data_IF_732606349828
#
_entry.id   IF_732606349828
#
_cell.length_a   1.000
_cell.length_b   1.000
_cell.length_c   1.000
_cell.angle_alpha   90.00
_cell.angle_beta   90.00
_cell.angle_gamma   90.00
#
_symmetry.space_group_name_H-M   'P 1'
#
loop_
_entity.id
_entity.type
_entity.pdbx_description
1 polymer ?
#
# COMPACT_ATOMS: atom_id res chain seq x y z
N UNK A 1 -25.31 8.35 10.72
CA UNK A 1 -24.62 8.93 11.88
C UNK A 1 -24.85 10.56 12.06
N UNK A 2 -26.72 10.91 11.66
CA UNK A 2 -27.03 12.18 11.35
C UNK A 2 -26.18 13.20 12.54
N UNK A 3 -26.25 12.68 13.87
CA UNK A 3 -26.36 13.46 14.74
C UNK A 3 -24.32 13.66 14.99
N UNK A 4 -23.55 12.93 14.68
CA UNK A 4 -22.47 13.37 14.32
C UNK A 4 -22.14 14.80 13.31
N UNK A 5 -23.04 14.78 12.16
CA UNK A 5 -22.17 15.30 11.40
C UNK A 5 -23.50 16.87 11.69
N UNK A 6 -24.41 16.76 12.59
CA UNK A 6 -25.02 17.75 13.04
C UNK A 6 -24.66 18.33 14.03
N UNK A 7 -23.57 17.91 14.58
CA UNK A 7 -22.91 18.87 15.75
C UNK A 7 -21.36 19.18 15.56
N UNK A 8 -21.31 19.23 14.11
CA UNK A 8 -20.22 20.21 13.57
C UNK A 8 -20.40 21.48 12.86
N UNK A 9 -19.68 22.62 12.75
CA UNK A 9 -20.18 23.70 11.99
C UNK A 9 -19.88 23.12 10.78
N UNK A 10 -19.01 22.98 10.43
CA UNK A 10 -18.45 22.90 9.04
C UNK A 10 -17.23 21.20 8.85
N UNK A 11 -18.25 20.65 7.59
CA UNK A 11 -17.07 18.82 7.46
C UNK A 11 -16.57 19.82 5.91
N UNK A 12 -15.37 18.62 6.31
CA UNK A 12 -14.53 18.53 4.76
C UNK A 12 -14.46 17.04 4.63
N UNK A 13 -14.83 16.96 3.28
CA UNK A 13 -15.61 15.41 3.66
C UNK A 13 -14.21 15.21 2.27
N UNK A 14 -13.29 13.96 2.41
CA UNK A 14 -12.39 13.43 1.77
C UNK A 14 -12.83 12.41 0.64
N UNK A 15 -14.10 12.16 0.06
CA UNK A 15 -14.53 11.69 -1.16
C UNK A 15 -15.28 11.87 -1.37
N UNK A 16 -15.84 11.77 -2.70
CA UNK A 16 -17.13 12.11 -3.19
C UNK A 16 -18.32 11.43 -2.78
N UNK A 17 -18.09 10.02 -2.34
CA UNK A 17 -18.96 9.11 -1.87
C UNK A 17 -19.69 9.58 0.11
N UNK A 18 -18.77 10.10 0.81
CA UNK A 18 -19.05 10.94 1.81
C UNK A 18 -19.45 12.19 2.00
N UNK A 19 -18.90 13.04 0.85
CA UNK A 19 -19.79 14.32 0.70
C UNK A 19 -21.33 13.97 0.12
N UNK A 20 -21.50 13.28 -0.54
CA UNK A 20 -23.26 13.31 -1.36
C UNK A 20 -23.61 12.55 0.11
N UNK A 21 -22.99 11.89 0.59
CA UNK A 21 -23.89 11.04 2.31
C UNK A 21 -24.23 12.26 3.19
N UNK A 22 -23.07 13.16 3.37
CA UNK A 22 -23.03 13.99 4.37
C UNK A 22 -24.46 15.22 3.70
N UNK A 23 -24.44 15.95 2.68
CA UNK A 23 -25.10 16.17 2.46
C UNK A 23 -26.57 15.76 2.25
N UNK A 24 -26.74 14.56 2.12
CA UNK A 24 -28.35 13.20 2.31
C UNK A 24 -28.80 13.63 3.89
N UNK A 25 -27.51 13.65 4.70
CA UNK A 25 -28.32 13.03 5.77
C UNK A 25 -27.87 14.45 6.96
N UNK A 26 -27.09 15.12 6.50
CA UNK A 26 -27.35 16.63 7.57
C UNK A 26 -27.11 18.11 6.29
N UNK A 27 -28.31 17.95 5.34
CA UNK A 27 -28.42 19.12 4.42
C UNK A 27 -28.24 20.54 4.89
N UNK A 28 -28.60 20.56 6.83
CA UNK A 28 -27.89 21.96 7.10
C UNK A 28 -26.67 22.54 7.52
N UNK A 29 -25.64 21.13 7.71
CA UNK A 29 -24.07 21.29 7.86
C UNK A 29 -23.81 21.81 6.74
N UNK A 30 -22.72 23.00 6.85
CA UNK A 30 -21.50 22.86 6.09
C UNK A 30 -20.37 22.37 5.09
N UNK A 31 -20.87 21.66 4.07
CA UNK A 31 -20.11 20.55 3.62
C UNK A 31 -19.13 20.93 2.48
N UNK A 32 -17.98 21.04 2.76
CA UNK A 32 -16.72 20.91 1.56
C UNK A 32 -16.54 19.72 1.01
N UNK A 33 -15.88 19.40 -0.40
CA UNK A 33 -15.53 18.87 -0.65
C UNK A 33 -13.65 18.88 -1.00
N UNK A 34 -13.03 17.97 -0.11
CA UNK A 34 -11.83 18.50 0.29
C UNK A 34 -10.57 17.01 -0.01
N UNK A 35 -10.33 16.72 -1.31
CA UNK A 35 -9.85 15.20 -1.34
C UNK A 35 -8.53 15.73 -0.88
N UNK A 36 -7.64 14.23 -0.66
CA UNK A 36 -6.62 14.51 0.00
C UNK A 36 -5.66 14.32 -1.73
N UNK A 37 -4.20 14.60 -1.65
CA UNK A 37 -3.28 14.87 -2.53
C UNK A 37 -2.32 14.24 -1.87
N UNK A 38 -0.92 13.85 -2.88
CA UNK A 38 0.39 13.53 -2.13
C UNK A 38 1.20 14.49 -3.28
N UNK A 39 2.42 14.54 -2.68
CA UNK A 39 3.39 15.62 -3.29
C UNK A 39 4.24 14.86 -3.84
N UNK A 40 3.40 15.65 -5.27
CA UNK A 40 3.78 15.51 -6.30
C UNK A 40 5.24 15.73 -6.86
N UNK A 41 6.41 16.72 -5.95
CA UNK A 41 7.67 16.87 -6.07
C UNK A 41 8.63 15.35 -5.36
N UNK A 42 7.61 14.63 -4.63
CA UNK A 42 8.24 13.24 -4.07
C UNK A 42 7.76 12.51 -4.54
N UNK A 43 6.73 12.05 -5.08
CA UNK A 43 6.02 11.11 -5.55
C UNK A 43 5.63 11.09 -7.08
N UNK A 44 6.73 10.57 -7.62
CA UNK A 44 6.49 11.22 -9.26
C UNK A 44 7.34 9.84 -10.12
N UNK A 45 7.05 9.56 -11.17
CA UNK A 45 8.33 9.12 -11.73
C UNK A 45 9.52 9.35 -11.68
N UNK A 46 10.67 8.50 -11.49
CA UNK A 46 11.99 8.58 -11.40
C UNK A 46 12.96 8.15 -12.63
N UNK A 47 13.64 8.72 -12.94
CA UNK A 47 14.92 8.11 -14.02
C UNK A 47 15.61 6.71 -14.01
N UNK A 48 14.75 5.96 -15.30
CA UNK A 48 15.16 4.54 -14.67
C UNK A 48 16.43 3.84 -14.55
N UNK A 49 17.33 4.85 -14.87
CA UNK A 49 19.08 3.99 -14.16
C UNK A 49 19.12 4.69 -12.57
N UNK A 50 18.60 5.76 -11.94
CA UNK A 50 18.17 5.66 -10.35
C UNK A 50 17.38 4.75 -9.92
N UNK A 51 16.21 4.51 -10.27
CA UNK A 51 15.38 3.22 -9.74
C UNK A 51 16.06 2.07 -10.55
N UNK A 52 16.72 1.59 -11.31
CA UNK A 52 17.10 0.53 -11.26
C UNK A 52 19.12 0.31 -10.39
N UNK A 53 19.64 1.07 -10.23
CA UNK A 53 20.62 1.28 -9.27
C UNK A 53 19.90 1.14 -8.18
N UNK A 54 19.04 1.50 -7.18
CA UNK A 54 18.18 0.85 -6.30
C UNK A 54 17.38 0.14 -6.27
N UNK A 55 16.75 -0.72 -7.69
CA UNK A 55 16.47 -2.03 -7.12
C UNK A 55 17.72 -3.00 -7.08
N UNK A 56 18.95 -2.66 -8.21
CA UNK A 56 19.72 -3.68 -7.41
C UNK A 56 20.55 -3.60 -6.36
N UNK A 57 20.61 -2.48 -6.13
CA UNK A 57 21.56 -2.10 -4.36
C UNK A 57 20.23 -3.17 -3.37
N UNK A 58 19.30 -3.08 -3.41
CA UNK A 58 18.04 -3.87 -2.23
C UNK A 58 17.33 -5.14 -2.16
N UNK A 59 17.29 -5.87 -3.75
CA UNK A 59 17.04 -6.70 -4.45
C UNK A 59 18.67 -7.80 -4.59
N UNK A 60 19.63 -7.39 -4.80
CA UNK A 60 20.97 -8.06 -5.24
C UNK A 60 20.80 -8.58 -6.25
N UNK A 61 21.95 -8.95 -6.40
CA UNK A 61 21.94 -10.00 -7.96
C UNK A 61 20.71 -10.90 -8.30
N UNK A 62 20.75 -11.81 -7.13
CA UNK A 62 19.37 -12.99 -7.53
C UNK A 62 18.07 -12.22 -7.94
N UNK A 63 17.75 -11.25 -7.40
CA UNK A 63 16.50 -10.50 -7.26
C UNK A 63 16.19 -9.28 -7.80
N UNK A 64 17.15 -8.85 -8.81
CA UNK A 64 16.56 -7.63 -9.76
C UNK A 64 16.18 -7.99 -11.01
N UNK A 65 16.01 -9.25 -11.21
CA UNK A 65 15.09 -9.86 -12.43
C UNK A 65 14.08 -10.23 -12.20
N UNK A 66 13.63 -10.33 -10.79
CA UNK A 66 12.55 -10.40 -10.59
C UNK A 66 11.16 -9.88 -10.62
N UNK A 67 9.89 -9.78 -10.82
CA UNK A 67 8.80 -9.25 -11.07
C UNK A 67 8.40 -9.16 -9.41
N UNK A 68 8.56 -7.62 -8.93
CA UNK A 68 8.46 -6.67 -8.22
C UNK A 68 6.99 -6.75 -7.26
N UNK A 69 6.73 -7.02 -6.62
CA UNK A 69 5.21 -7.01 -6.31
C UNK A 69 5.48 -5.98 -4.90
N UNK A 70 4.32 -4.61 -4.95
CA UNK A 70 5.12 -3.73 -3.38
C UNK A 70 3.21 -3.68 -2.78
N UNK A 71 3.67 -3.88 -1.66
CA UNK A 71 2.08 -3.69 -0.83
C UNK A 71 2.75 -2.68 0.31
N UNK A 72 1.99 -1.38 0.15
CA UNK A 72 2.42 -0.08 1.70
C UNK A 72 1.24 -0.12 2.05
N UNK A 73 1.32 -0.40 3.44
CA UNK A 73 -0.32 -0.45 4.15
C UNK A 73 0.26 -1.01 5.44
N UNK A 74 -0.47 -0.37 6.73
CA UNK A 74 -0.31 -0.83 8.22
C UNK A 74 -0.97 -2.10 7.92
N UNK A 75 -0.30 -2.98 8.62
CA UNK A 75 -0.76 -4.56 8.92
C UNK A 75 -1.99 -4.10 10.18
N UNK A 76 -3.31 -4.14 9.86
CA UNK A 76 -4.37 -3.90 10.07
C UNK A 76 -5.21 -5.00 9.49
N UNK A 77 -6.42 -5.53 10.20
CA UNK A 77 -7.00 -6.39 10.11
C UNK A 77 -7.67 -6.09 8.48
N UNK A 78 -8.47 -4.95 8.07
CA UNK A 78 -9.09 -4.31 7.15
C UNK A 78 -8.21 -5.25 5.84
N UNK A 79 -6.49 -4.56 6.10
CA UNK A 79 -6.12 -4.35 5.07
C UNK A 79 -5.67 -6.23 4.10
N UNK A 80 -5.84 -7.08 4.69
CA UNK A 80 -5.76 -8.75 4.12
C UNK A 80 -4.48 -8.93 4.62
N UNK A 81 -3.58 -8.54 5.03
CA UNK A 81 -2.18 -8.68 5.36
C UNK A 81 -1.84 -10.13 5.05
N UNK A 82 -2.46 -11.24 5.58
CA UNK A 82 -1.71 -12.55 5.58
C UNK A 82 -2.53 -13.14 4.52
N UNK A 83 -3.94 -12.46 4.09
CA UNK A 83 -4.52 -12.99 2.62
C UNK A 83 -3.48 -12.91 1.61
N UNK A 84 -3.24 -11.40 1.65
CA UNK A 84 -1.97 -11.93 0.45
C UNK A 84 -1.18 -12.17 0.44
N UNK A 85 -0.33 -12.74 1.69
CA UNK A 85 1.17 -12.96 2.06
C UNK A 85 0.36 -15.06 1.31
N UNK A 86 -0.87 -15.37 1.42
CA UNK A 86 -1.39 -17.07 1.08
C UNK A 86 -1.57 -16.64 -0.12
N UNK A 87 -2.02 -15.51 -0.56
CA UNK A 87 -2.19 -16.13 -2.39
C UNK A 87 -1.17 -15.31 -3.21
N UNK A 88 -0.46 -14.91 -2.58
CA UNK A 88 0.89 -14.30 -3.56
C UNK A 88 2.16 -15.80 -3.46
N UNK A 89 1.66 -16.64 -2.26
CA UNK A 89 2.84 -17.63 -2.05
C UNK A 89 2.05 -18.76 -3.07
N UNK A 90 1.04 -18.86 -3.07
CA UNK A 90 0.01 -20.15 -3.81
C UNK A 90 0.80 -19.14 -5.58
N UNK A 91 0.11 -17.77 -5.72
CA UNK A 91 0.83 -17.87 -6.99
C UNK A 91 2.38 -17.81 -7.40
N UNK A 92 3.20 -17.70 -6.42
CA UNK A 92 4.52 -17.86 -6.43
C UNK A 92 4.62 -19.26 -7.46
N UNK A 93 4.17 -19.85 -6.08
CA UNK A 93 4.18 -21.82 -6.76
C UNK A 93 4.20 -21.63 -8.46
N UNK A 94 3.18 -21.43 -8.98
CA UNK A 94 2.18 -21.31 -10.30
C UNK A 94 3.80 -21.01 -11.26
N UNK A 95 3.83 -19.77 -11.00
CA UNK A 95 4.98 -19.25 -12.03
C UNK A 95 6.68 -19.23 -11.48
N UNK A 96 6.69 -19.76 -10.73
CA UNK A 96 8.13 -19.55 -10.20
C UNK A 96 9.04 -18.84 -9.25
N UNK A 97 8.63 -19.54 -7.88
CA UNK A 97 9.19 -18.34 -7.18
C UNK A 97 10.31 -17.56 -7.10
N UNK A 98 11.33 -18.21 -7.71
CA UNK A 98 13.01 -17.47 -8.60
C UNK A 98 11.88 -16.06 -9.40
N UNK A 99 11.02 -15.94 -9.94
CA UNK A 99 10.71 -15.19 -10.92
C UNK A 99 10.04 -13.81 -10.22
N UNK A 100 9.26 -13.94 -9.24
CA UNK A 100 8.42 -13.24 -8.27
C UNK A 100 9.02 -12.59 -6.96
N UNK A 101 8.65 -11.20 -6.36
CA UNK A 101 8.29 -10.90 -5.28
C UNK A 101 7.63 -10.36 -4.37
N UNK A 102 7.28 -10.24 -3.26
CA UNK A 102 6.32 -9.21 -2.52
C UNK A 102 7.09 -8.92 -1.24
N UNK A 103 7.25 -7.57 -1.97
CA UNK A 103 7.83 -6.61 -0.64
C UNK A 103 6.72 -6.20 0.28
N UNK A 104 6.57 -6.38 1.53
CA UNK A 104 5.51 -5.60 2.44
C UNK A 104 5.89 -4.62 3.12
N UNK A 105 5.73 -3.48 3.10
CA UNK A 105 6.14 -2.05 3.84
C UNK A 105 5.71 -2.16 4.87
N UNK A 106 5.66 -2.67 6.40
CA UNK A 106 4.75 -2.57 7.23
C UNK A 106 5.28 -2.85 8.51
N UNK A 107 4.74 -2.91 10.42
CA UNK A 107 4.94 -3.61 10.83
C UNK A 107 4.35 -5.27 11.17
N UNK A 108 5.18 -6.06 10.98
CA UNK A 108 4.67 -7.42 10.62
C UNK A 108 3.61 -7.80 12.18
N UNK A 109 4.05 -7.59 12.87
CA UNK A 109 3.45 -7.51 14.68
C UNK A 109 2.72 -6.28 15.06
N UNK A 110 1.80 -5.74 14.23
CA UNK A 110 1.04 -4.71 14.72
C UNK A 110 -0.20 -5.46 15.13
N UNK A 111 -0.71 -4.57 16.26
CA UNK A 111 -1.75 -5.12 17.49
C UNK A 111 -2.65 -4.84 16.62
N UNK A 112 -3.45 -4.90 15.95
CA UNK A 112 -4.02 -4.28 15.12
C UNK A 112 -4.33 -5.40 14.35
N UNK A 113 -3.39 -6.30 13.61
CA UNK A 113 -3.29 -6.94 12.51
C UNK A 113 -2.84 -8.45 12.72
N UNK A 114 -2.43 -9.11 11.84
CA UNK A 114 -1.97 -10.33 11.71
C UNK A 114 -0.47 -10.36 12.20
N UNK A 115 0.00 -11.75 13.14
CA UNK A 115 1.71 -12.09 12.83
C UNK A 115 2.10 -12.49 11.63
N UNK A 116 2.54 -11.62 10.56
CA UNK A 116 3.16 -12.03 9.41
C UNK A 116 4.46 -12.95 9.39
N UNK A 117 5.31 -12.67 10.36
CA UNK A 117 6.54 -13.62 10.79
C UNK A 117 5.83 -15.08 10.92
N UNK A 118 5.14 -15.34 11.67
CA UNK A 118 4.31 -16.49 12.45
C UNK A 118 3.90 -17.43 11.08
N UNK A 119 3.07 -16.64 10.22
CA UNK A 119 2.13 -16.62 9.08
C UNK A 119 3.43 -17.28 7.99
N UNK A 120 4.05 -16.87 7.38
CA UNK A 120 5.29 -16.64 6.97
C UNK A 120 6.17 -18.37 7.65
N UNK A 121 6.56 -18.51 8.84
CA UNK A 121 7.55 -19.04 9.09
C UNK A 121 6.23 -20.66 9.48
N UNK A 122 5.08 -20.82 9.52
CA UNK A 122 4.16 -21.81 9.63
C UNK A 122 3.92 -22.28 8.45
N UNK A 123 4.11 -21.48 7.44
CA UNK A 123 3.82 -22.06 5.48
C UNK A 123 5.21 -22.01 5.02
N UNK A 124 6.56 -22.13 5.58
CA UNK A 124 7.60 -22.45 5.14
C UNK A 124 7.74 -21.37 3.95
N UNK A 125 7.38 -20.20 3.95
CA UNK A 125 7.73 -19.20 3.16
C UNK A 125 8.52 -17.92 3.39
N UNK A 126 10.05 -18.85 3.99
CA UNK A 126 11.09 -18.11 4.19
C UNK A 126 12.25 -17.71 3.27
N UNK A 127 11.40 -18.84 1.67
CA UNK A 127 12.51 -18.56 0.67
C UNK A 127 13.06 -17.35 0.12
N UNK A 128 12.67 -15.97 0.72
CA UNK A 128 12.46 -15.08 0.13
C UNK A 128 11.53 -14.23 -0.52
N UNK A 129 10.37 -15.27 -1.27
CA UNK A 129 9.47 -14.67 -1.93
C UNK A 129 8.51 -13.53 -1.56
N UNK A 130 8.53 -13.83 0.11
CA UNK A 130 7.94 -12.23 0.13
C UNK A 130 9.04 -11.86 1.50
N UNK A 131 9.29 -10.49 1.15
CA UNK A 131 10.28 -9.79 1.81
C UNK A 131 9.12 -8.64 2.92
N UNK A 132 10.17 -8.37 3.97
CA UNK A 132 9.43 -7.90 4.90
C UNK A 132 9.72 -6.50 5.49
N UNK A 133 9.49 -5.30 4.43
CA UNK A 133 10.09 -3.70 4.90
C UNK A 133 9.54 -3.20 6.58
N UNK A 134 10.49 -3.73 7.30
CA UNK A 134 10.12 -2.82 9.16
C UNK A 134 10.17 -1.77 9.18
N UNK A 135 11.57 -0.60 8.85
CA UNK A 135 11.56 0.65 9.45
C UNK A 135 10.87 1.93 8.64
N UNK A 136 10.48 2.67 9.22
CA UNK A 136 9.88 3.73 8.62
C UNK A 136 10.89 4.31 7.70
N UNK A 137 10.48 4.45 6.42
CA UNK A 137 11.38 5.43 5.77
C UNK A 137 10.92 6.84 5.22
N UNK A 138 11.78 7.69 4.73
CA UNK A 138 11.23 8.95 4.73
C UNK A 138 10.44 8.89 2.92
N UNK A 139 9.53 10.11 2.80
CA UNK A 139 8.67 10.13 1.64
C UNK A 139 9.47 10.11 0.37
N UNK A 140 10.75 10.14 0.01
CA UNK A 140 11.92 10.14 -1.06
C UNK A 140 11.96 8.71 -1.39
N UNK A 141 12.35 7.60 -0.12
CA UNK A 141 12.70 6.39 -0.22
C UNK A 141 11.62 5.42 -0.19
N UNK A 142 10.30 6.44 0.17
CA UNK A 142 9.29 5.15 0.32
C UNK A 142 8.78 5.55 -1.71
N UNK A 143 9.00 7.11 -2.42
CA UNK A 143 8.80 7.07 -3.49
C UNK A 143 9.40 6.27 -4.35
N UNK A 144 11.02 5.94 -3.80
CA UNK A 144 11.85 5.02 -4.56
C UNK A 144 11.61 3.61 -4.84
N UNK A 145 10.20 2.71 -3.63
CA UNK A 145 10.28 1.79 -3.65
C UNK A 145 8.91 1.73 -4.36
N UNK A 146 8.23 2.78 -4.66
CA UNK A 146 6.94 2.71 -6.00
C UNK A 146 7.37 2.44 -6.70
N UNK A 147 8.29 3.23 -7.23
CA UNK A 147 9.45 2.91 -8.49
C UNK A 147 10.02 1.91 -8.73
N UNK A 148 10.80 1.47 -8.24
CA UNK A 148 11.26 0.20 -8.50
C UNK A 148 10.57 -1.10 -8.55
N UNK A 149 8.87 -1.26 -8.02
CA UNK A 149 8.17 -2.17 -7.94
C UNK A 149 7.18 -2.06 -9.40
N UNK A 150 7.64 -3.32 -9.75
CA UNK A 150 6.48 -3.41 -11.02
C UNK A 150 4.87 -3.40 -11.30
N UNK A 151 3.98 -3.62 -10.13
CA UNK A 151 2.58 -3.64 -9.54
C UNK A 151 2.86 -3.25 -8.33
N UNK A 152 1.63 -2.63 -7.93
CA UNK A 152 1.69 -2.06 -6.01
C UNK A 152 0.48 -3.14 -5.76
N UNK A 153 0.51 -3.58 -4.78
CA UNK A 153 -0.85 -4.81 -4.77
C UNK A 153 -1.69 -4.02 -3.25
N UNK A 154 -3.18 -3.54 -3.95
CA UNK A 154 -4.02 -3.55 -2.62
C UNK A 154 -5.70 -4.34 -2.68
N UNK A 155 -5.45 -5.18 -1.56
CA UNK A 155 -6.96 -5.74 -1.48
C UNK A 155 -7.65 -5.46 -0.05
N UNK A 156 -7.62 -3.90 0.17
CA UNK A 156 -8.24 -4.13 1.61
C UNK A 156 -9.77 -4.09 1.42
N UNK A 157 -10.14 -4.15 2.64
CA UNK A 157 -12.06 -4.26 2.55
C UNK A 157 -12.77 -3.23 1.95
N UNK A 158 -11.73 -2.03 2.75
CA UNK A 158 -11.97 -0.46 2.67
C UNK A 158 -11.24 0.26 2.95
N UNK A 159 -11.02 1.35 2.35
CA UNK A 159 -10.45 2.17 2.62
C UNK A 159 -11.14 4.01 2.82
N UNK A 160 -10.39 4.48 3.68
CA UNK A 160 -10.34 6.22 3.55
C UNK A 160 -10.69 7.13 2.43
N UNK A 161 -9.31 6.90 1.99
CA UNK A 161 -8.92 7.48 0.71
C UNK A 161 -8.18 6.60 -0.58
N UNK A 162 -6.95 5.78 0.24
CA UNK A 162 -6.18 5.11 -0.55
C UNK A 162 -4.95 6.30 -0.77
N UNK A 163 -4.14 6.71 0.56
CA UNK A 163 -2.81 7.23 -0.54
C UNK A 163 -2.05 6.66 -0.84
N UNK A 164 -2.03 5.44 -0.38
CA UNK A 164 -0.97 4.22 -1.06
C UNK A 164 -1.08 3.90 -2.21
N UNK A 165 -2.57 3.95 -2.40
CA UNK A 165 -3.02 3.72 -4.25
C UNK A 165 -2.26 5.33 -4.93
N UNK A 166 -2.51 6.24 -4.61
CA UNK A 166 -2.63 7.81 -5.70
C UNK A 166 -0.92 8.01 -5.09
N UNK A 167 0.03 7.55 -4.70
CA UNK A 167 1.38 7.44 -4.41
C UNK A 167 1.72 6.15 -5.63
N UNK A 168 1.37 5.18 -5.46
CA UNK A 168 1.88 4.41 -6.77
C UNK A 168 1.15 5.07 -8.05
N UNK A 169 0.21 5.51 -8.38
CA UNK A 169 -0.12 6.02 -9.96
C UNK A 169 0.70 7.22 -10.23
N UNK A 170 0.98 8.00 -8.89
CA UNK A 170 2.00 9.55 -9.29
C UNK A 170 3.03 8.83 -9.35
N UNK A 171 3.81 7.74 -9.51
CA UNK A 171 5.07 7.47 -9.47
C UNK A 171 5.33 5.94 -10.72
N UNK A 172 3.88 6.61 -11.65
CA UNK A 172 3.82 5.40 -12.43
C UNK A 172 3.92 4.06 -12.20
N UNK A 173 3.42 3.50 -11.30
CA UNK A 173 3.60 1.86 -10.77
C UNK A 173 2.19 1.67 -10.88
N UNK A 174 1.48 0.57 -11.71
CA UNK A 174 0.00 0.01 -11.89
C UNK A 174 -0.11 -0.91 -10.65
N UNK A 175 -1.26 -0.88 -10.27
CA UNK A 175 -2.30 -1.65 -9.10
C UNK A 175 -3.00 -2.65 -9.59
#
# INVERSE_FOLDING_TARGET
NKKWYDSTDVIASISKVTYDIVNNVSPNTENHYVPHAVQDDVFKKLPKDDVAGFRADNMGENGKDKMIFFWNNRNARRKQSGTLALWFSEFAEEVGPENVCLIMHTDPKDVHGQDLEAILHDHDYDDGRILISREKVPPTHLSMMYNMADVTVNISDAEGFGLGTLESLSCGTPI
#
